data_IF_242311581368
#
_entry.id   IF_242311581368
#
_cell.length_a   1.000
_cell.length_b   1.000
_cell.length_c   1.000
_cell.angle_alpha   90.00
_cell.angle_beta   90.00
_cell.angle_gamma   90.00
#
_symmetry.space_group_name_H-M   'P 1'
#
loop_
_entity.id
_entity.type
_entity.pdbx_description
1 polymer ?
#
# COMPACT_ATOMS: atom_id res chain seq x y z
N UNK A 1 -3.20 29.51 -8.78
CA UNK A 1 -2.79 28.99 -7.37
C UNK A 1 -2.75 27.02 -8.18
N UNK A 2 -1.29 26.87 -8.33
CA UNK A 2 -1.30 25.34 -8.98
C UNK A 2 -1.57 24.07 -8.15
N UNK A 3 -2.59 23.67 -8.34
CA UNK A 3 -3.09 22.14 -8.20
C UNK A 3 -1.73 21.23 -7.86
N UNK A 4 -1.64 21.00 -6.87
CA UNK A 4 -0.25 19.76 -6.15
C UNK A 4 -0.46 18.90 -7.31
N UNK A 5 1.12 18.06 -7.75
CA UNK A 5 0.53 17.00 -8.41
C UNK A 5 0.39 15.70 -7.34
N UNK A 6 -0.58 15.07 -8.21
CA UNK A 6 -1.56 14.02 -7.17
C UNK A 6 -0.93 12.72 -8.51
N UNK A 7 0.20 11.81 -7.44
CA UNK A 7 0.60 10.62 -8.28
C UNK A 7 -1.03 9.25 -8.36
N UNK A 8 -1.72 9.43 -8.43
CA UNK A 8 -2.63 8.82 -8.70
C UNK A 8 -3.65 9.38 -9.81
N UNK A 9 -4.68 8.88 -10.62
CA UNK A 9 -6.01 9.61 -11.52
C UNK A 9 -7.19 8.91 -10.59
N UNK A 10 -8.06 9.68 -10.32
CA UNK A 10 -9.44 9.11 -10.33
C UNK A 10 -9.97 8.59 -11.58
N UNK A 11 -9.48 8.06 -12.39
CA UNK A 11 -10.58 7.32 -13.38
C UNK A 11 -11.85 6.44 -12.58
N UNK A 12 -12.62 7.28 -12.20
CA UNK A 12 -14.30 7.07 -11.86
C UNK A 12 -14.78 5.76 -13.17
N UNK A 13 -14.11 4.32 -12.87
CA UNK A 13 -15.14 3.69 -13.37
C UNK A 13 -16.63 3.60 -12.61
N UNK A 14 -17.33 3.02 -13.29
CA UNK A 14 -18.83 2.88 -12.76
C UNK A 14 -19.08 1.71 -11.36
N UNK A 15 -18.83 2.51 -10.37
CA UNK A 15 -18.94 1.99 -8.84
C UNK A 15 -20.26 0.68 -9.43
N UNK A 16 -20.26 -0.13 -9.12
CA UNK A 16 -21.24 -1.08 -9.27
C UNK A 16 -22.25 -0.65 -8.08
N UNK A 17 -23.48 -1.59 -7.96
CA UNK A 17 -24.52 -1.56 -7.04
C UNK A 17 -24.10 -2.13 -5.66
N UNK A 18 -23.14 -3.06 -5.95
CA UNK A 18 -22.64 -3.95 -5.06
C UNK A 18 -21.35 -3.45 -4.08
N UNK A 19 -20.67 -2.10 -4.61
CA UNK A 19 -19.58 -1.64 -4.46
C UNK A 19 -20.56 -0.54 -3.48
N UNK A 20 -21.56 0.21 -3.86
CA UNK A 20 -22.26 1.25 -3.02
C UNK A 20 -22.71 0.65 -2.13
N UNK A 21 -23.82 -0.50 -2.01
CA UNK A 21 -24.18 -1.06 -0.70
C UNK A 21 -22.90 -1.39 0.63
N UNK A 22 -22.01 -1.37 -0.27
CA UNK A 22 -21.09 -2.14 0.39
C UNK A 22 -20.25 -0.86 1.01
N UNK A 23 -19.66 0.32 0.42
CA UNK A 23 -19.32 1.26 1.31
C UNK A 23 -20.69 1.98 2.00
N UNK A 24 -21.72 2.07 1.76
CA UNK A 24 -22.69 2.36 2.89
C UNK A 24 -23.35 1.62 4.10
N UNK A 25 -23.25 0.30 3.82
CA UNK A 25 -23.23 -0.26 4.73
C UNK A 25 -21.97 -0.47 5.90
N UNK A 26 -20.86 -0.82 5.24
CA UNK A 26 -19.81 -1.65 5.77
C UNK A 26 -19.00 -0.42 6.43
N UNK A 27 -18.82 0.18 5.77
CA UNK A 27 -17.55 1.24 5.98
C UNK A 27 -17.92 2.08 7.76
N UNK A 28 -19.03 1.93 8.24
CA UNK A 28 -19.06 2.47 9.65
C UNK A 28 -18.37 1.02 10.41
N UNK A 29 -18.13 -0.12 10.29
CA UNK A 29 -17.28 -1.06 10.60
C UNK A 29 -15.75 -1.31 10.33
N UNK A 30 -15.54 -0.96 9.34
CA UNK A 30 -14.40 -1.48 8.66
C UNK A 30 -13.13 -0.03 8.06
N UNK A 31 -14.50 1.10 7.95
CA UNK A 31 -13.55 2.43 7.50
C UNK A 31 -12.99 3.22 8.92
N UNK A 32 -11.59 3.56 8.50
CA UNK A 32 -11.00 4.66 9.48
C UNK A 32 -11.57 6.16 8.30
N UNK A 33 -11.87 7.03 9.16
CA UNK A 33 -12.40 7.84 8.38
C UNK A 33 -11.09 8.57 8.95
N UNK A 34 -10.65 9.64 7.20
CA UNK A 34 -9.64 10.66 7.74
C UNK A 34 -9.66 11.49 8.97
N UNK A 35 -8.79 12.24 10.02
CA UNK A 35 -8.29 12.87 11.07
C UNK A 35 -7.21 13.21 10.73
N UNK A 36 -6.70 14.66 11.00
CA UNK A 36 -5.05 14.81 10.83
C UNK A 36 -4.28 14.62 12.38
N UNK A 37 -4.86 13.30 12.79
CA UNK A 37 -3.72 13.13 13.95
C UNK A 37 -3.63 11.39 14.11
N UNK A 38 -2.70 11.32 14.71
CA UNK A 38 -2.52 10.03 14.94
C UNK A 38 -3.46 8.74 14.77
N UNK A 39 -3.54 7.24 14.62
CA UNK A 39 -4.29 6.41 14.80
C UNK A 39 -4.03 5.49 16.04
N UNK A 40 -4.99 6.01 16.78
CA UNK A 40 -4.85 4.31 17.59
C UNK A 40 -5.12 3.26 17.19
N UNK A 41 -4.10 2.20 16.86
CA UNK A 41 -4.05 0.96 16.14
C UNK A 41 -4.62 -0.05 17.53
N UNK A 42 -4.27 -0.17 18.57
CA UNK A 42 -4.79 -0.50 19.75
C UNK A 42 -5.96 0.01 19.54
N UNK A 43 -6.98 0.81 19.90
CA UNK A 43 -8.27 1.11 20.07
C UNK A 43 -9.14 0.37 18.86
N UNK A 44 -8.32 0.51 17.60
CA UNK A 44 -9.84 -0.11 16.51
C UNK A 44 -9.61 -1.96 16.48
N UNK A 45 -8.27 -2.18 16.85
CA UNK A 45 -7.90 -3.63 16.51
C UNK A 45 -8.05 -4.93 18.16
N UNK A 46 -7.98 -3.69 18.89
CA UNK A 46 -8.68 -4.08 20.19
C UNK A 46 -7.59 -5.52 20.74
N UNK A 47 -6.12 -4.82 20.24
CA UNK A 47 -5.00 -5.80 20.68
C UNK A 47 -3.52 -4.94 20.22
N UNK A 48 -2.57 -5.55 20.35
CA UNK A 48 -1.15 -4.91 20.40
C UNK A 48 -0.71 -6.13 19.34
N UNK A 49 0.04 -5.71 17.66
CA UNK A 49 0.19 -6.34 17.05
C UNK A 49 1.32 -6.01 16.11
N UNK A 50 1.68 -6.38 15.15
CA UNK A 50 2.34 -5.28 14.27
C UNK A 50 1.45 -4.90 13.30
N UNK A 51 1.93 -3.59 13.10
CA UNK A 51 1.34 -3.27 11.88
C UNK A 51 1.40 -2.96 10.94
N UNK A 52 0.99 -3.34 9.81
CA UNK A 52 1.33 -3.41 8.40
C UNK A 52 0.18 -2.52 7.64
N UNK A 53 0.84 -1.17 6.64
CA UNK A 53 0.05 -0.06 5.90
C UNK A 53 0.18 -0.81 4.32
N UNK A 54 -0.80 -1.46 3.51
CA UNK A 54 -1.10 -1.10 1.97
C UNK A 54 -1.43 0.02 1.44
N UNK A 55 -0.75 0.69 0.26
CA UNK A 55 -1.07 1.92 -0.35
C UNK A 55 -1.29 1.81 -1.52
N UNK A 56 -2.51 1.96 -1.86
CA UNK A 56 -3.17 1.31 -3.35
C UNK A 56 -3.44 0.17 -3.60
N UNK A 57 -4.69 -0.52 -2.59
CA UNK A 57 -4.99 -1.65 -2.60
C UNK A 57 -6.07 -2.06 -3.56
N UNK A 58 -6.40 -1.05 -5.02
CA UNK A 58 -7.30 -1.75 -5.65
C UNK A 58 -8.17 -1.81 -5.24
N UNK A 59 -8.57 -3.44 -5.92
CA UNK A 59 -9.84 -3.99 -5.64
C UNK A 59 -9.52 -4.95 -4.57
N UNK A 60 -8.40 -5.20 -3.61
CA UNK A 60 -8.37 -5.21 -2.31
C UNK A 60 -8.10 -6.92 -2.11
N UNK A 61 -8.08 -7.85 -3.57
CA UNK A 61 -7.76 -9.29 -3.24
C UNK A 61 -6.64 -9.48 -2.96
N UNK A 62 -5.70 -9.39 -2.99
CA UNK A 62 -4.03 -9.06 -2.70
C UNK A 62 -4.18 -8.71 -1.19
N UNK A 63 -4.18 -7.86 -0.65
CA UNK A 63 -4.56 -7.10 0.92
C UNK A 63 -5.09 -8.11 1.29
N UNK A 64 -6.42 -8.53 1.28
CA UNK A 64 -7.22 -9.53 1.61
C UNK A 64 -6.87 -10.94 2.17
N UNK A 65 -6.32 -11.26 1.45
CA UNK A 65 -5.11 -12.98 0.89
C UNK A 65 -4.13 -12.67 2.12
N UNK A 66 -3.28 -11.46 2.15
CA UNK A 66 -2.16 -11.19 3.14
C UNK A 66 -2.63 -11.29 4.79
N UNK A 67 -3.55 -10.27 4.85
CA UNK A 67 -4.10 -10.21 6.29
C UNK A 67 -4.74 -11.03 6.73
N UNK A 68 -5.75 -12.16 5.63
CA UNK A 68 -5.94 -13.49 6.09
C UNK A 68 -4.75 -14.67 6.50
N UNK A 69 -3.96 -14.47 5.75
CA UNK A 69 -2.55 -15.08 6.21
C UNK A 69 -1.73 -15.21 6.85
N UNK A 70 -2.20 -13.94 7.60
CA UNK A 70 -1.46 -12.88 8.94
C UNK A 70 -1.89 -12.77 10.18
N UNK A 71 -2.96 -13.60 10.72
CA UNK A 71 -3.47 -13.11 11.72
C UNK A 71 -2.93 -12.82 12.83
N UNK A 72 -1.61 -12.87 12.58
CA UNK A 72 -0.89 -12.53 14.35
C UNK A 72 -0.98 -10.89 13.44
N UNK A 73 -0.47 -10.50 12.87
CA UNK A 73 -0.47 -8.89 12.30
C UNK A 73 -2.09 -8.18 11.98
N UNK A 74 -1.70 -6.67 11.89
CA UNK A 74 -2.89 -5.60 11.62
C UNK A 74 -2.63 -4.98 10.49
N UNK A 75 -3.78 -4.87 9.81
CA UNK A 75 -3.52 -4.28 8.59
C UNK A 75 -4.78 -3.03 8.45
N UNK A 76 -3.64 -1.94 7.82
CA UNK A 76 -4.35 -0.82 7.03
C UNK A 76 -4.13 -0.86 5.91
N UNK A 77 -5.25 -0.82 4.75
CA UNK A 77 -5.10 -0.93 3.32
C UNK A 77 -5.46 0.90 3.40
N UNK A 78 -4.76 1.66 2.02
CA UNK A 78 -5.24 2.93 1.88
C UNK A 78 -5.47 2.73 0.35
N UNK A 79 -6.69 3.27 -0.18
CA UNK A 79 -7.23 3.47 -1.92
C UNK A 79 -8.08 4.97 -1.30
N UNK A 80 -8.04 5.55 -2.73
CA UNK A 80 -8.73 6.87 -3.30
C UNK A 80 -9.59 6.61 -3.64
N UNK A 81 -10.42 5.81 -4.69
CA UNK A 81 -11.25 4.34 -5.39
C UNK A 81 -12.18 3.83 -4.75
N UNK A 82 -13.27 5.39 -4.77
CA UNK A 82 -14.53 4.29 -4.18
C UNK A 82 -15.02 2.68 -4.53
N UNK A 83 -14.91 2.83 -5.70
CA UNK A 83 -15.13 1.06 -6.17
C UNK A 83 -14.13 -0.16 -5.56
N UNK A 84 -12.71 0.26 -5.59
CA UNK A 84 -11.50 -0.44 -4.79
C UNK A 84 -12.31 -0.35 -3.41
N UNK A 85 -12.77 0.38 -2.49
CA UNK A 85 -13.15 0.40 -1.27
C UNK A 85 -13.74 -0.41 -1.12
N UNK A 86 -15.25 -0.14 -1.89
CA UNK A 86 -16.49 -1.36 -2.10
C UNK A 86 -15.51 -2.42 -2.19
N UNK A 87 -15.01 -3.24 -3.04
CA UNK A 87 -14.69 -4.33 -3.42
C UNK A 87 -14.00 -4.91 -1.89
N UNK A 88 -13.37 -4.13 -1.41
CA UNK A 88 -12.07 -4.53 -0.03
C UNK A 88 -13.23 -4.82 1.36
N UNK A 89 -14.45 -3.75 1.12
CA UNK A 89 -15.03 -3.48 2.40
C UNK A 89 -16.17 -5.53 1.69
N UNK A 90 -16.32 -5.17 0.98
CA UNK A 90 -16.85 -6.95 0.91
C UNK A 90 -16.37 -7.95 0.74
N UNK A 91 -15.40 -8.35 0.61
CA UNK A 91 -14.00 -9.08 1.31
C UNK A 91 -14.19 -9.65 2.68
N UNK A 92 -13.41 -7.69 3.12
CA UNK A 92 -13.46 -8.56 4.41
C UNK A 92 -14.29 -8.87 5.53
N UNK A 93 -16.27 -8.51 4.63
CA UNK A 93 -17.63 -8.98 5.83
C UNK A 93 -17.17 -10.65 5.27
N UNK A 94 -17.23 -10.75 4.14
CA UNK A 94 -17.51 -12.18 3.52
C UNK A 94 -16.22 -12.89 3.83
N UNK A 95 -15.44 -12.84 4.55
CA UNK A 95 -14.19 -13.74 4.45
C UNK A 95 -14.16 -13.29 6.30
N UNK A 96 -14.71 -12.84 6.97
CA UNK A 96 -14.59 -12.26 8.26
C UNK A 96 -13.38 -12.11 8.47
N UNK A 97 -12.69 -11.12 7.95
CA UNK A 97 -11.43 -10.76 8.47
C UNK A 97 -11.29 -9.53 9.29
N UNK A 98 -10.83 -9.88 10.66
CA UNK A 98 -10.96 -9.03 11.86
C UNK A 98 -9.80 -7.93 11.48
N UNK A 99 -8.49 -8.37 11.15
CA UNK A 99 -7.49 -8.02 11.32
C UNK A 99 -7.06 -6.59 10.23
N UNK A 100 -8.17 -6.31 9.33
CA UNK A 100 -8.04 -5.31 8.40
C UNK A 100 -8.81 -4.26 8.49
N UNK A 101 -8.42 -2.89 8.13
CA UNK A 101 -10.12 -1.80 7.80
C UNK A 101 -9.07 -1.23 6.37
N UNK A 102 -9.76 0.10 6.51
CA UNK A 102 -9.13 0.64 5.24
C UNK A 102 -9.65 1.81 5.27
N UNK A 103 -8.75 2.91 4.74
CA UNK A 103 -8.76 4.67 4.77
C UNK A 103 -8.72 5.14 3.15
N UNK A 104 -10.30 5.40 3.11
CA UNK A 104 -10.28 6.29 1.93
C UNK A 104 -9.92 8.02 1.71
N UNK A 105 -8.64 7.36 1.77
CA UNK A 105 -8.12 8.87 1.56
C UNK A 105 -6.40 9.03 0.69
N UNK A 106 -5.80 10.08 0.67
CA UNK A 106 -4.58 10.02 -0.04
C UNK A 106 -3.81 9.64 0.82
N UNK A 107 -2.69 8.93 0.15
CA UNK A 107 -1.64 7.88 1.10
C UNK A 107 -0.44 8.69 1.68
N UNK A 108 0.10 9.98 0.69
CA UNK A 108 0.99 10.42 1.49
C UNK A 108 0.30 11.80 2.93
N UNK A 109 -0.97 12.04 2.66
CA UNK A 109 -1.36 12.72 3.85
C UNK A 109 -1.85 11.67 5.04
N UNK A 110 -2.55 10.62 4.64
CA UNK A 110 -2.48 9.90 5.97
C UNK A 110 -1.34 9.16 6.53
N UNK A 111 0.09 8.82 5.76
CA UNK A 111 1.39 8.99 6.26
C UNK A 111 1.54 10.22 7.01
N UNK A 112 1.40 11.13 6.29
CA UNK A 112 1.87 12.35 7.32
C UNK A 112 1.32 12.67 8.48
N UNK A 113 -0.46 12.55 8.40
CA UNK A 113 -1.10 13.50 9.86
C UNK A 113 -1.34 11.98 10.50
N UNK A 114 -1.75 10.85 10.20
CA UNK A 114 -2.35 9.43 10.52
C UNK A 114 -1.18 8.20 11.56
N UNK A 115 -0.20 8.10 10.28
CA UNK A 115 0.47 7.30 11.01
C UNK A 115 1.86 7.84 11.84
N UNK A 116 2.45 7.35 12.72
CA UNK A 116 2.94 8.01 13.75
C UNK A 116 4.12 7.75 13.54
N UNK A 117 5.44 8.42 13.75
CA UNK A 117 6.66 7.71 13.01
C UNK A 117 7.20 6.58 13.76
N UNK A 118 8.23 5.77 13.36
CA UNK A 118 9.06 4.34 14.17
C UNK A 118 7.25 3.61 14.13
N UNK A 119 6.51 3.35 13.84
CA UNK A 119 5.47 2.81 14.24
C UNK A 119 4.62 1.51 13.39
N UNK A 120 5.52 1.51 12.08
CA UNK A 120 4.69 0.50 11.49
C UNK A 120 5.90 -0.55 11.07
N UNK A 121 5.54 -1.90 11.26
CA UNK A 121 6.12 -2.98 10.74
C UNK A 121 6.50 -3.60 9.51
N UNK A 122 5.59 -3.00 8.93
CA UNK A 122 5.52 -3.41 7.51
C UNK A 122 4.79 -2.24 6.76
N UNK A 123 5.31 -1.65 5.25
CA UNK A 123 4.87 -0.91 4.01
C UNK A 123 4.99 -1.89 3.23
N UNK A 124 3.87 -1.72 2.64
CA UNK A 124 3.33 -3.04 1.21
C UNK A 124 3.19 -1.60 0.11
N UNK A 125 3.86 -1.68 -1.24
CA UNK A 125 3.12 -0.63 -2.13
C UNK A 125 3.57 -1.66 -3.67
N UNK A 126 2.24 -2.58 -3.65
CA UNK A 126 2.26 -3.16 -5.23
C UNK A 126 1.76 -2.14 -6.14
N UNK A 127 2.34 -2.47 -7.56
CA UNK A 127 2.05 -2.18 -8.97
C UNK A 127 1.12 -0.33 -9.07
N UNK A 128 2.04 0.45 -8.07
CA UNK A 128 1.47 2.10 -8.28
C UNK A 128 1.70 2.43 -9.54
N UNK A 129 0.85 3.27 -9.88
CA UNK A 129 0.58 3.77 -11.52
C UNK A 129 2.27 4.10 -12.16
N UNK A 130 2.28 3.80 -12.88
CA UNK A 130 3.96 3.64 -13.19
C UNK A 130 4.35 4.98 -14.69
N UNK A 131 2.93 5.49 -14.89
CA UNK A 131 3.55 6.92 -15.18
C UNK A 131 4.24 6.51 -16.65
N UNK A 132 3.98 5.68 -17.66
CA UNK A 132 5.01 5.48 -18.44
C UNK A 132 5.80 7.10 -19.63
N UNK A 133 5.10 7.75 -19.58
CA UNK A 133 5.95 9.05 -20.44
C UNK A 133 6.62 9.79 -19.54
N UNK A 134 7.90 9.79 -19.96
CA UNK A 134 8.68 10.64 -19.21
C UNK A 134 8.27 12.38 -18.42
N UNK A 135 7.27 12.40 -18.99
CA UNK A 135 6.71 14.40 -18.76
C UNK A 135 6.23 13.90 -17.50
N UNK A 136 5.42 12.74 -17.71
CA UNK A 136 4.82 12.16 -16.32
C UNK A 136 5.19 11.56 -15.09
N UNK A 137 6.56 11.37 -15.02
CA UNK A 137 7.20 10.55 -13.87
C UNK A 137 7.42 11.14 -12.65
N UNK A 138 7.25 12.49 -12.66
CA UNK A 138 6.57 13.87 -11.54
C UNK A 138 5.22 12.90 -10.87
N UNK A 139 4.84 12.24 -11.38
CA UNK A 139 3.33 11.70 -10.85
C UNK A 139 3.90 10.30 -10.21
N UNK A 140 4.68 9.83 -10.20
CA UNK A 140 5.24 8.48 -9.96
C UNK A 140 5.09 8.49 -8.24
N UNK A 141 4.36 8.12 -7.37
CA UNK A 141 4.62 7.90 -5.97
C UNK A 141 5.97 8.01 -5.61
N UNK A 142 7.07 6.83 -6.05
CA UNK A 142 8.04 6.77 -5.31
C UNK A 142 9.50 7.83 -5.70
N UNK A 143 9.49 8.92 -4.96
CA UNK A 143 10.09 10.24 -5.09
C UNK A 143 10.93 10.38 -3.73
N UNK A 144 12.53 10.80 -3.81
CA UNK A 144 12.89 10.61 -2.80
C UNK A 144 12.39 11.35 -1.89
N UNK A 145 11.16 12.23 -1.80
CA UNK A 145 10.26 12.82 -0.17
C UNK A 145 9.34 11.73 0.13
N UNK A 146 8.73 11.06 -0.48
CA UNK A 146 7.84 10.11 -0.42
C UNK A 146 8.84 8.22 0.67
N UNK A 147 10.22 8.50 -0.52
CA UNK A 147 10.58 7.35 0.23
C UNK A 147 11.17 7.71 1.85
N UNK A 148 11.59 8.92 1.65
CA UNK A 148 12.00 9.53 3.55
C UNK A 148 10.91 9.29 4.41
N UNK A 149 9.66 9.85 3.76
CA UNK A 149 8.54 9.88 4.50
C UNK A 149 8.26 8.49 5.18
N UNK A 150 8.01 7.35 4.43
CA UNK A 150 8.04 6.11 4.19
C UNK A 150 8.79 5.96 5.31
N UNK A 151 10.08 5.47 5.38
CA UNK A 151 11.34 5.01 5.76
C UNK A 151 10.90 6.20 7.49
N UNK A 152 10.52 7.26 7.68
CA UNK A 152 10.60 7.38 8.85
C UNK A 152 9.17 6.74 9.77
N UNK A 153 7.95 6.65 9.01
CA UNK A 153 7.37 5.60 9.07
C UNK A 153 7.58 4.43 9.79
N UNK A 154 8.40 3.68 8.89
CA UNK A 154 8.68 2.05 9.79
C UNK A 154 9.33 2.45 11.16
N UNK A 155 9.00 1.08 11.77
CA UNK A 155 10.01 0.94 13.36
C UNK A 155 11.20 0.71 12.90
N UNK A 156 11.94 0.72 13.94
CA UNK A 156 13.60 -0.13 13.63
C UNK A 156 13.20 -1.55 13.08
N UNK A 157 14.14 -1.89 11.90
CA UNK A 157 13.59 -3.11 11.52
C UNK A 157 12.65 -3.32 10.29
N UNK A 158 11.71 -2.80 10.73
CA UNK A 158 10.02 -3.06 9.78
C UNK A 158 10.25 -2.93 8.24
N UNK A 159 10.04 -3.55 7.45
CA UNK A 159 10.04 -3.30 6.24
C UNK A 159 9.21 -2.64 4.96
N UNK A 160 9.86 -2.40 3.84
CA UNK A 160 9.22 -2.00 3.06
C UNK A 160 9.13 -2.75 1.76
N UNK A 161 7.87 -3.50 1.28
CA UNK A 161 8.02 -4.25 0.05
C UNK A 161 7.17 -3.18 -1.10
N UNK A 162 7.67 -3.31 -2.24
CA UNK A 162 7.42 -2.89 -3.39
C UNK A 162 7.59 -3.62 -4.32
N UNK A 163 6.51 -3.71 -5.77
CA UNK A 163 6.19 -4.36 -6.49
C UNK A 163 6.07 -4.03 -7.71
N UNK A 164 6.28 -4.20 -8.98
CA UNK A 164 6.32 -3.18 -10.48
C UNK A 164 6.56 -4.27 -11.75
N UNK A 165 5.44 -3.94 -12.28
CA UNK A 165 5.64 -4.70 -13.72
C UNK A 165 6.08 -3.86 -14.89
N UNK A 166 6.83 -2.59 -14.07
CA UNK A 166 7.40 -1.57 -15.02
C UNK A 166 8.53 -1.29 -14.72
N UNK A 167 9.76 -2.13 -15.83
CA UNK A 167 10.91 -2.34 -15.67
C UNK A 167 11.47 -0.73 -15.72
N UNK A 168 11.20 0.37 -16.45
CA UNK A 168 11.80 1.46 -15.96
C UNK A 168 11.13 2.49 -14.22
N UNK A 169 10.38 2.07 -13.76
CA UNK A 169 9.95 2.30 -12.51
C UNK A 169 10.28 1.46 -11.96
N UNK A 170 10.67 0.09 -11.87
CA UNK A 170 11.55 -1.08 -10.97
C UNK A 170 13.30 -0.32 -11.11
N UNK A 171 13.55 0.13 -11.91
CA UNK A 171 14.82 0.54 -11.61
C UNK A 171 14.94 1.87 -11.28
N UNK A 172 13.50 3.15 -11.39
CA UNK A 172 13.41 4.23 -10.43
C UNK A 172 13.43 3.78 -8.71
N UNK A 173 12.61 3.12 -8.65
CA UNK A 173 12.08 2.45 -7.26
C UNK A 173 13.41 2.40 -6.59
N UNK A 174 14.65 1.40 -7.35
CA UNK A 174 15.79 0.70 -6.72
C UNK A 174 16.35 1.42 -6.15
N UNK A 175 16.62 2.52 -7.81
CA UNK A 175 17.48 4.03 -7.22
C UNK A 175 17.01 4.87 -5.87
N UNK A 176 15.52 4.94 -6.02
CA UNK A 176 15.45 6.32 -5.03
C UNK A 176 15.20 5.46 -3.34
N UNK A 177 14.92 4.00 -3.40
CA UNK A 177 15.22 3.50 -2.36
C UNK A 177 16.28 3.24 -1.46
N UNK A 178 17.52 2.97 -2.48
CA UNK A 178 18.74 2.86 -1.94
C UNK A 178 19.49 3.99 -1.63
N UNK A 179 18.63 5.19 -2.18
CA UNK A 179 19.57 6.31 -1.85
C UNK A 179 19.28 6.82 -0.35
N UNK A 180 17.91 6.19 0.07
CA UNK A 180 17.52 7.08 1.23
C UNK A 180 17.98 6.41 2.39
N UNK A 181 18.72 6.91 3.20
CA UNK A 181 19.70 6.97 3.98
C UNK A 181 19.41 5.52 5.39
N UNK A 182 17.75 5.83 5.95
CA UNK A 182 17.74 4.34 6.66
C UNK A 182 16.76 3.76 5.99
N UNK A 183 16.92 3.28 4.58
CA UNK A 183 16.68 1.71 4.59
C UNK A 183 18.16 1.43 3.99
N UNK A 184 18.06 -0.33 4.14
CA UNK A 184 19.04 -1.35 3.94
C UNK A 184 17.94 -1.77 2.70
N UNK A 185 19.08 -2.32 1.79
CA UNK A 185 19.09 -3.58 0.60
C UNK A 185 19.62 -4.74 0.83
N UNK A 186 18.69 -5.91 1.46
CA UNK A 186 19.47 -7.01 1.98
C UNK A 186 19.74 -7.98 0.39
N UNK A 187 18.82 -7.50 0.07
CA UNK A 187 19.39 -8.34 -1.77
C UNK A 187 20.23 -7.55 -2.77
N UNK A 188 20.54 -6.64 -2.48
CA UNK A 188 22.13 -5.97 -3.00
C UNK A 188 21.37 -5.20 -4.78
N UNK A 189 19.63 -5.34 -4.58
CA UNK A 189 18.97 -5.28 -6.21
C UNK A 189 17.50 -5.33 -5.86
N UNK A 190 17.20 -6.37 -7.00
CA UNK A 190 15.33 -7.01 -6.90
C UNK A 190 15.84 -8.01 -5.40
N UNK A 191 14.72 -8.32 -4.91
CA UNK A 191 14.45 -9.88 -4.62
C UNK A 191 13.46 -10.66 -5.08
N UNK A 192 13.58 -11.74 -4.54
CA UNK A 192 12.79 -12.75 -4.95
C UNK A 192 11.51 -12.24 -4.17
N UNK A 193 10.45 -12.99 -5.23
CA UNK A 193 8.87 -12.50 -4.72
C UNK A 193 8.85 -13.74 -3.26
N UNK A 194 8.66 -12.80 -2.19
CA UNK A 194 8.05 -13.67 -1.12
C UNK A 194 7.18 -14.47 -0.90
N UNK A 195 6.95 -15.44 -0.24
CA UNK A 195 6.17 -16.25 -0.14
C UNK A 195 4.61 -15.70 0.67
N UNK A 196 4.60 -14.54 1.34
CA UNK A 196 3.78 -13.86 1.80
C UNK A 196 3.07 -13.06 0.62
N UNK A 197 3.72 -12.35 -0.45
CA UNK A 197 3.32 -11.74 -1.61
C UNK A 197 2.12 -12.79 -2.39
N UNK A 198 1.34 -12.93 -2.30
CA UNK A 198 0.17 -14.00 -3.40
C UNK A 198 0.27 -13.63 -4.52
N UNK A 199 0.10 -13.89 -5.73
CA UNK A 199 0.92 -13.87 -7.00
C UNK A 199 -0.68 -12.86 -7.37
N UNK A 200 -0.89 -12.14 -8.07
CA UNK A 200 -1.49 -11.41 -8.72
C UNK A 200 -2.27 -11.84 -9.28
N UNK A 201 -3.66 -11.13 -10.00
CA UNK A 201 -4.44 -10.97 -11.39
C UNK A 201 -3.31 -10.36 -12.02
N UNK A 202 -2.86 -9.35 -11.72
CA UNK A 202 -1.37 -8.71 -13.21
C UNK A 202 -0.41 -9.38 -13.37
N UNK A 203 0.37 -10.15 -12.02
CA UNK A 203 0.97 -11.41 -12.27
C UNK A 203 0.87 -12.23 -13.67
N UNK A 204 -0.55 -13.06 -13.15
CA UNK A 204 -1.12 -13.88 -13.48
C UNK A 204 -1.09 -13.76 -15.51
N UNK A 205 -1.34 -12.46 -15.35
CA UNK A 205 -1.19 -12.17 -17.18
C UNK A 205 -0.37 -11.76 -17.45
N UNK A 206 0.54 -11.14 -16.63
CA UNK A 206 1.64 -10.59 -17.12
C UNK A 206 3.20 -11.98 -17.48
N UNK A 207 2.51 -12.62 -16.69
CA UNK A 207 3.53 -13.93 -16.90
C UNK A 207 3.24 -14.94 -18.28
N UNK A 208 1.97 -14.34 -18.96
CA UNK A 208 1.52 -15.21 -20.12
C UNK A 208 1.70 -14.08 -21.16
N UNK A 209 3.11 -13.21 -20.79
CA UNK A 209 3.15 -11.84 -22.13
C UNK A 209 4.47 -11.74 -21.55
N UNK A 210 5.19 -11.96 -21.12
CA UNK A 210 7.08 -12.12 -20.36
C UNK A 210 7.55 -11.05 -19.62
N UNK A 211 6.11 -10.30 -19.11
CA UNK A 211 6.81 -9.36 -18.44
C UNK A 211 7.27 -9.70 -16.95
N UNK A 212 8.65 -9.77 -16.41
CA UNK A 212 8.79 -9.80 -15.21
C UNK A 212 8.29 -8.97 -14.44
N UNK A 213 8.18 -9.17 -13.24
CA UNK A 213 7.41 -8.54 -11.77
C UNK A 213 8.71 -8.39 -11.42
N UNK A 214 9.07 -7.00 -10.87
CA UNK A 214 10.47 -6.72 -10.05
C UNK A 214 9.57 -6.44 -8.89
N UNK A 215 10.10 -7.18 -7.67
CA UNK A 215 9.69 -6.97 -5.81
C UNK A 215 11.16 -6.44 -5.73
N UNK A 216 11.40 -4.96 -5.00
CA UNK A 216 11.83 -5.03 -3.99
C UNK A 216 11.90 -4.91 -2.28
N UNK A 217 13.10 -5.38 -1.70
CA UNK A 217 12.40 -5.74 0.01
C UNK A 217 13.52 -4.81 0.24
N UNK A 218 13.10 -3.66 0.85
CA UNK A 218 14.19 -2.69 1.85
C UNK A 218 13.54 -2.80 3.34
N UNK A 219 14.72 -2.86 4.54
CA UNK A 219 14.87 -3.08 5.60
C UNK A 219 14.85 -1.63 6.54
N UNK A 220 13.94 -1.09 7.16
CA UNK A 220 14.76 0.23 8.29
C UNK A 220 16.04 -0.38 9.43
N UNK A 221 17.01 0.48 9.02
CA UNK A 221 18.02 0.53 9.64
C UNK A 221 17.76 0.46 11.10
N UNK A 222 18.30 -0.15 11.94
CA UNK A 222 18.20 -0.65 13.69
C UNK A 222 18.15 0.77 14.54
N UNK A 223 18.67 1.88 13.76
CA UNK A 223 18.85 3.35 14.34
C UNK A 223 17.91 3.88 15.09
#
# INVERSE_FOLDING_TARGET
>A
MNRPIRSYVLRQGRTSAAQQRALDALSAKYAITFAPQPIDARAIFGRVAPLVLEIGSGMGETTAAIARAQPESDFIAIEVHGPGVGSLLNRIEADRIANLRVIRHDAVEVLEHMVADASLAGMHLFFPDPWPKKRHHKRRLVQPAFAALAARKLAPGGYLHAATDWPDYAAQMLAVFSAEPLLANPAGGYAPRPAHRPLTKFERRGLGLGHAVHDLLFRRRQE
#
